data_IF_368241627901
#
_entry.id   IF_368241627901
#
_cell.length_a   1.000
_cell.length_b   1.000
_cell.length_c   1.000
_cell.angle_alpha   90.00
_cell.angle_beta   90.00
_cell.angle_gamma   90.00
#
_symmetry.space_group_name_H-M   'P 1'
#
loop_
_entity.id
_entity.type
_entity.pdbx_description
1 polymer ?
#
# COMPACT_ATOMS: atom_id res chain seq x y z
N UNK A 1 15.14 -25.47 -42.82
CA UNK A 1 14.31 -25.61 -41.48
C UNK A 1 14.78 -24.73 -40.81
N UNK A 2 14.51 -23.50 -40.56
CA UNK A 2 14.93 -22.29 -39.67
C UNK A 2 13.86 -22.67 -38.30
N UNK A 3 15.00 -23.20 -37.28
CA UNK A 3 14.70 -22.94 -35.58
C UNK A 3 14.69 -21.40 -35.42
N UNK A 4 13.49 -21.26 -35.30
CA UNK A 4 13.63 -19.90 -34.21
C UNK A 4 12.59 -19.49 -33.30
N UNK A 5 12.71 -19.38 -32.47
CA UNK A 5 12.72 -19.12 -31.06
C UNK A 5 12.54 -19.75 -29.97
N UNK A 6 14.34 -19.67 -29.51
CA UNK A 6 14.35 -19.66 -28.27
C UNK A 6 14.09 -18.12 -27.69
N UNK A 7 13.39 -18.01 -26.68
CA UNK A 7 12.80 -16.98 -25.20
C UNK A 7 13.28 -15.94 -25.31
N UNK A 8 12.32 -14.87 -25.45
CA UNK A 8 12.11 -13.78 -25.16
C UNK A 8 11.96 -13.88 -23.52
N UNK A 9 12.52 -13.88 -23.19
CA UNK A 9 12.53 -13.77 -21.61
C UNK A 9 13.66 -13.34 -20.58
N UNK A 10 14.70 -12.27 -21.61
CA UNK A 10 15.18 -10.95 -21.09
C UNK A 10 14.54 -9.66 -21.12
N UNK A 11 14.14 -9.51 -20.00
CA UNK A 11 14.05 -8.40 -19.25
C UNK A 11 12.94 -7.28 -19.85
N UNK A 12 11.68 -7.71 -19.43
CA UNK A 12 10.74 -6.45 -19.31
C UNK A 12 10.72 -5.89 -18.42
N UNK A 13 12.05 -5.14 -18.32
CA UNK A 13 12.52 -3.95 -16.65
C UNK A 13 10.17 -4.02 -16.52
N UNK A 14 10.43 -4.65 -14.74
CA UNK A 14 8.84 -4.31 -14.60
C UNK A 14 8.97 -2.47 -14.54
N UNK A 15 7.61 -2.36 -15.18
CA UNK A 15 7.65 -0.59 -14.81
C UNK A 15 7.91 -0.66 -13.49
N UNK A 16 8.86 0.60 -13.24
CA UNK A 16 9.00 1.21 -11.54
C UNK A 16 7.65 1.50 -10.88
N UNK A 17 6.57 1.44 -11.86
CA UNK A 17 5.43 2.17 -11.03
C UNK A 17 4.38 1.03 -11.84
N UNK A 18 3.31 1.03 -10.96
CA UNK A 18 1.77 0.19 -10.99
C UNK A 18 0.83 0.53 -10.38
N UNK A 19 -0.92 0.10 -11.20
CA UNK A 19 -1.29 0.50 -10.20
C UNK A 19 -1.97 -0.62 -9.24
N UNK A 20 -2.40 -0.33 -8.89
CA UNK A 20 -3.35 -1.77 -7.27
C UNK A 20 -4.63 -0.94 -7.11
N UNK A 21 -5.95 -1.71 -6.80
CA UNK A 21 -6.81 -1.51 -6.21
C UNK A 21 -6.86 -1.53 -4.86
N UNK A 22 -7.52 -0.89 -3.80
CA UNK A 22 -7.74 -1.49 -2.17
C UNK A 22 -8.99 -2.24 -2.06
N UNK A 23 -8.66 -3.65 -1.88
CA UNK A 23 -9.82 -4.57 -1.22
C UNK A 23 -9.86 -4.61 -0.13
N UNK A 24 -11.00 -4.31 0.79
CA UNK A 24 -11.23 -4.40 2.30
C UNK A 24 -10.93 -3.58 3.00
N UNK A 25 -11.11 -3.56 4.25
CA UNK A 25 -11.41 -2.06 5.27
C UNK A 25 -9.83 -2.17 5.99
N UNK A 26 -8.98 -2.60 5.84
CA UNK A 26 -7.68 -3.15 6.70
C UNK A 26 -7.12 -1.34 6.79
N UNK A 27 -7.28 -0.64 5.54
CA UNK A 27 -6.53 0.77 5.51
C UNK A 27 -7.77 1.72 6.31
N UNK A 28 -8.77 1.78 6.23
CA UNK A 28 -9.38 2.63 6.67
C UNK A 28 -9.09 3.30 8.15
N UNK A 29 -9.30 4.82 8.17
CA UNK A 29 -9.33 5.26 7.00
C UNK A 29 -8.76 6.53 6.30
N UNK A 30 -7.79 5.82 5.79
CA UNK A 30 -6.67 6.44 5.24
C UNK A 30 -6.92 6.10 3.95
N UNK A 31 -7.18 4.99 3.62
CA UNK A 31 -7.91 4.01 2.01
C UNK A 31 -9.21 2.88 2.24
N UNK A 32 -9.93 3.43 1.48
CA UNK A 32 -11.16 2.73 1.37
C UNK A 32 -11.26 1.39 -0.23
N UNK A 33 -12.18 0.80 0.68
CA UNK A 33 -12.26 -0.26 -0.93
C UNK A 33 -12.68 0.58 -2.12
N UNK A 34 -11.58 0.17 -3.34
CA UNK A 34 -11.84 0.77 -4.68
C UNK A 34 -11.34 1.66 -4.61
N UNK A 35 -10.59 2.24 -3.49
CA UNK A 35 -9.44 3.19 -3.99
C UNK A 35 -8.25 2.92 -4.91
N UNK A 36 -7.73 3.24 -5.55
CA UNK A 36 -6.74 3.57 -6.42
C UNK A 36 -5.44 3.70 -6.03
N UNK A 37 -4.28 2.59 -5.97
CA UNK A 37 -2.82 3.54 -5.62
C UNK A 37 -2.20 3.33 -6.82
N UNK A 38 -1.31 4.23 -7.08
CA UNK A 38 0.14 4.43 -7.89
C UNK A 38 0.90 3.80 -6.69
N UNK A 39 1.58 2.35 -7.20
CA UNK A 39 2.64 1.87 -6.52
C UNK A 39 4.05 2.18 -7.55
N UNK A 40 5.35 2.57 -6.26
CA UNK A 40 6.56 2.85 -6.89
C UNK A 40 7.11 1.28 -6.11
N UNK A 41 7.58 0.20 -7.34
CA UNK A 41 7.92 -1.36 -6.73
C UNK A 41 9.30 -0.69 -6.90
N UNK A 42 10.12 -1.49 -5.81
CA UNK A 42 11.09 -1.93 -5.38
C UNK A 42 12.01 -0.08 -4.67
N UNK A 43 10.84 0.49 -4.54
CA UNK A 43 11.19 1.97 -3.21
C UNK A 43 12.11 1.87 -2.23
N UNK A 44 12.49 2.57 -1.70
CA UNK A 44 13.30 2.16 -0.31
C UNK A 44 11.53 3.01 1.11
N UNK A 45 11.44 1.92 1.47
CA UNK A 45 10.46 2.52 2.42
C UNK A 45 11.02 2.94 3.45
N UNK A 46 10.45 3.72 4.15
CA UNK A 46 10.41 4.61 5.08
C UNK A 46 9.26 4.45 6.43
N UNK A 47 9.20 3.91 7.89
CA UNK A 47 8.11 4.35 9.03
C UNK A 47 7.41 5.36 8.35
N UNK A 48 5.75 5.08 8.21
CA UNK A 48 4.59 5.42 7.75
C UNK A 48 3.86 5.82 6.81
N UNK A 49 4.75 4.62 5.92
CA UNK A 49 4.99 4.58 4.67
C UNK A 49 3.68 3.53 4.23
N UNK A 50 2.63 3.69 3.52
CA UNK A 50 1.50 2.82 2.83
C UNK A 50 2.72 2.20 1.71
N UNK A 51 2.34 0.25 2.28
CA UNK A 51 3.01 -0.23 1.39
C UNK A 51 2.64 -2.00 0.39
N UNK A 52 2.87 -2.28 -0.31
CA UNK A 52 2.39 -3.18 -0.91
C UNK A 52 3.33 -4.58 -0.69
N UNK A 53 2.80 -5.49 0.22
CA UNK A 53 3.79 -6.41 0.15
C UNK A 53 2.69 -7.80 -0.49
N UNK A 54 3.51 -8.90 -0.19
CA UNK A 54 2.90 -10.32 -0.28
C UNK A 54 2.94 -10.83 1.04
N UNK A 55 1.60 -11.47 1.18
CA UNK A 55 0.87 -11.98 2.32
C UNK A 55 2.43 -13.33 2.94
N UNK A 56 3.06 -13.12 3.70
CA UNK A 56 3.90 -14.61 4.26
C UNK A 56 3.32 -15.77 4.48
N UNK A 57 2.22 -16.04 4.63
CA UNK A 57 1.77 -17.44 4.94
C UNK A 57 0.47 -17.32 3.52
N UNK A 58 0.38 -16.90 2.78
CA UNK A 58 -0.42 -17.05 1.33
C UNK A 58 0.39 -16.07 0.30
N UNK A 59 1.16 -16.94 -0.48
CA UNK A 59 1.87 -15.79 -1.30
C UNK A 59 1.18 -15.04 -2.57
N UNK A 60 0.23 -15.80 -3.33
CA UNK A 60 -0.27 -15.36 -4.11
C UNK A 60 -1.48 -14.25 -3.57
N UNK A 61 -0.92 -13.82 -2.25
CA UNK A 61 -2.28 -12.70 -1.71
C UNK A 61 -1.48 -11.26 -1.63
N UNK A 62 -1.67 -10.68 -2.22
CA UNK A 62 -1.14 -8.84 -2.26
C UNK A 62 -2.25 -8.13 -0.99
N UNK A 63 -1.20 -7.45 -0.30
CA UNK A 63 -2.03 -6.74 0.86
C UNK A 63 -1.46 -5.52 1.00
N UNK A 64 -2.40 -4.67 1.42
CA UNK A 64 -1.75 -3.23 1.95
C UNK A 64 -1.64 -2.74 3.36
N UNK A 65 -0.40 -2.91 3.69
CA UNK A 65 -1.09 -2.20 5.03
C UNK A 65 0.49 -0.77 4.99
N UNK A 66 0.25 -0.68 6.51
CA UNK A 66 1.38 0.59 6.60
C UNK A 66 2.40 0.38 7.40
N UNK A 67 3.71 0.53 6.92
CA UNK A 67 4.96 0.21 7.95
C UNK A 67 5.37 0.77 9.36
N UNK A 68 4.91 0.24 10.07
CA UNK A 68 5.23 0.77 11.41
C UNK A 68 6.57 1.66 11.68
N UNK A 69 7.41 -0.21 11.56
CA UNK A 69 8.83 0.06 12.31
C UNK A 69 9.61 -1.09 11.81
N UNK A 70 10.58 -0.42 11.57
CA UNK A 70 11.68 -1.35 10.82
C UNK A 70 12.29 -2.50 12.41
N UNK A 71 12.72 -3.78 12.35
CA UNK A 71 12.84 -4.83 13.42
C UNK A 71 13.75 -6.00 12.58
N UNK A 72 14.38 -6.39 13.78
CA UNK A 72 15.52 -7.66 12.99
C UNK A 72 14.59 -7.88 12.20
N UNK A 73 14.95 -9.10 10.94
CA UNK A 73 14.84 -9.62 10.17
C UNK A 73 13.43 -9.09 9.24
N UNK A 74 13.16 -7.68 9.25
CA UNK A 74 12.21 -7.14 8.50
C UNK A 74 11.41 -5.89 8.65
N UNK A 75 10.31 -5.70 8.57
CA UNK A 75 9.13 -4.13 9.13
C UNK A 75 7.82 -5.19 9.83
N UNK A 76 8.07 -4.84 10.56
CA UNK A 76 6.31 -4.49 11.33
C UNK A 76 5.17 -3.71 10.81
N UNK A 77 4.31 -4.29 10.09
CA UNK A 77 3.29 -4.04 9.42
C UNK A 77 2.14 -4.21 10.16
N UNK A 78 1.70 -2.73 10.24
CA UNK A 78 0.05 -2.83 10.47
C UNK A 78 -0.93 -1.76 9.76
N UNK A 79 -2.40 -2.34 10.12
CA UNK A 79 -3.69 -2.00 9.32
C UNK A 79 -3.41 -0.18 9.78
N UNK A 80 -4.32 0.37 9.19
CA UNK A 80 -4.66 1.77 9.98
C UNK A 80 -6.12 1.77 10.78
N UNK A 81 -7.00 0.24 10.27
CA UNK A 81 -8.32 -0.01 11.12
C UNK A 81 -7.53 -1.36 12.02
N UNK A 82 -7.33 -1.30 13.06
CA UNK A 82 -7.17 -1.98 14.30
C UNK A 82 -8.13 -3.27 14.24
N UNK A 83 -9.97 -2.92 13.80
CA UNK A 83 -10.28 -3.96 13.77
C UNK A 83 -10.40 -5.32 12.77
N UNK A 84 -9.65 -4.67 11.86
CA UNK A 84 -9.45 -6.09 10.52
C UNK A 84 -8.40 -6.99 10.64
N UNK A 85 -7.58 -7.39 11.55
CA UNK A 85 -6.55 -8.27 11.44
C UNK A 85 -5.39 -8.17 10.72
N UNK A 86 -5.39 -9.43 10.14
CA UNK A 86 -4.23 -9.66 9.27
C UNK A 86 -3.09 -9.04 9.02
N UNK A 87 -2.17 -8.67 10.07
CA UNK A 87 -1.35 -7.48 10.16
C UNK A 87 -0.29 -8.15 10.63
N UNK A 88 0.93 -7.47 11.07
CA UNK A 88 2.06 -8.35 11.85
C UNK A 88 1.62 -8.47 13.55
N UNK A 89 0.76 -8.06 14.23
CA UNK A 89 0.11 -8.28 14.77
C UNK A 89 -0.50 -10.26 15.33
N UNK A 90 -0.56 -10.75 14.37
CA UNK A 90 -1.35 -12.36 13.63
C UNK A 90 0.01 -12.87 13.12
N UNK A 91 0.94 -12.43 12.06
CA UNK A 91 2.00 -12.85 11.25
C UNK A 91 3.69 -12.59 11.68
N UNK A 92 3.58 -11.79 12.77
CA UNK A 92 4.80 -11.42 12.83
C UNK A 92 5.62 -10.04 11.89
N UNK A 93 6.52 -9.98 12.02
CA UNK A 93 7.53 -9.15 11.09
C UNK A 93 7.70 -10.11 9.77
N UNK A 94 7.56 -8.86 8.66
CA UNK A 94 7.63 -9.17 7.62
C UNK A 94 9.24 -8.98 6.40
N UNK A 95 9.32 -9.89 6.11
CA UNK A 95 11.01 -9.97 5.51
C UNK A 95 10.77 -9.10 4.45
N UNK A 96 12.00 -8.36 3.91
CA UNK A 96 11.99 -7.39 2.95
C UNK A 96 11.84 -7.73 1.65
N UNK A 97 11.71 -8.93 1.08
CA UNK A 97 11.64 -9.84 -0.06
C UNK A 97 10.22 -9.88 -0.28
N UNK A 98 9.54 -10.06 0.68
CA UNK A 98 7.89 -9.53 0.68
C UNK A 98 7.02 -7.98 0.42
N UNK A 99 8.06 -7.46 0.47
CA UNK A 99 7.63 -5.86 -0.28
C UNK A 99 7.55 -5.73 -1.15
N UNK A 100 6.84 -5.13 -1.82
CA UNK A 100 7.15 -5.27 -3.41
C UNK A 100 7.35 -3.46 -3.78
N UNK A 101 6.42 -2.55 -3.12
CA UNK A 101 6.86 -1.25 -3.42
C UNK A 101 6.14 -0.78 -2.61
N UNK A 102 5.77 1.18 -2.51
CA UNK A 102 6.02 2.03 -1.83
C UNK A 102 4.25 2.56 -2.28
N UNK A 103 3.51 2.38 -2.02
CA UNK A 103 2.01 3.48 -2.49
C UNK A 103 2.46 4.74 -2.26
N UNK A 104 2.33 5.53 -3.50
CA UNK A 104 2.86 7.18 -3.54
C UNK A 104 1.56 7.67 -3.70
N UNK A 105 0.48 7.58 -4.44
CA UNK A 105 -0.71 8.60 -4.51
C UNK A 105 -1.97 7.50 -4.43
N UNK A 106 -2.95 8.15 -3.68
CA UNK A 106 -3.90 7.40 -3.89
C UNK A 106 -5.06 8.22 -4.65
N UNK A 107 -5.95 7.82 -5.70
CA UNK A 107 -6.69 8.10 -6.02
C UNK A 107 -8.30 7.21 -6.25
N UNK A 108 -9.36 8.26 -5.43
CA UNK A 108 -10.40 7.53 -6.01
C UNK A 108 -11.34 7.68 -7.10
N UNK A 109 -12.16 6.96 -7.82
CA UNK A 109 -12.77 6.65 -8.31
C UNK A 109 -14.15 7.84 -8.38
N UNK A 110 -14.70 8.64 -9.20
CA UNK A 110 -15.91 9.26 -9.30
C UNK A 110 -17.09 8.13 -9.46
N UNK A 111 -18.00 8.48 -8.53
CA UNK A 111 -19.08 7.16 -8.16
C UNK A 111 -20.08 8.26 -9.41
N UNK A 112 -20.33 7.00 -10.10
CA UNK A 112 -21.34 7.45 -11.10
C UNK A 112 -22.91 8.33 -10.65
N UNK A 113 -23.17 9.06 -11.44
CA UNK A 113 -24.32 10.13 -11.32
C UNK A 113 -23.77 11.27 -10.77
N UNK A 114 -22.71 11.41 -10.41
CA UNK A 114 -22.06 12.93 -10.09
C UNK A 114 -21.78 14.07 -11.13
N UNK A 115 -23.10 14.71 -11.56
CA UNK A 115 -23.52 15.98 -12.13
C UNK A 115 -23.20 17.46 -12.19
N UNK A 116 -23.11 17.06 -10.79
CA UNK A 116 -22.87 18.68 -10.21
C UNK A 116 -21.04 19.12 -10.64
N UNK A 117 -21.03 20.27 -11.50
CA UNK A 117 -19.53 20.78 -11.41
C UNK A 117 -19.04 21.10 -9.81
N UNK A 118 -19.70 21.57 -9.10
CA UNK A 118 -18.94 22.02 -7.49
C UNK A 118 -18.85 20.83 -7.01
N UNK A 119 -19.44 19.55 -7.19
CA UNK A 119 -19.43 18.20 -6.60
C UNK A 119 -17.83 17.46 -7.26
N UNK A 120 -17.72 17.73 -8.92
CA UNK A 120 -16.73 17.11 -9.66
C UNK A 120 -15.39 18.13 -8.91
N UNK A 121 -15.49 19.43 -8.80
CA UNK A 121 -14.21 20.22 -8.03
C UNK A 121 -14.24 19.74 -6.77
N UNK A 122 -15.12 19.52 -5.88
CA UNK A 122 -14.83 18.66 -4.07
C UNK A 122 -14.31 17.38 -4.40
N UNK A 123 -14.41 17.02 -5.67
CA UNK A 123 -14.52 15.54 -5.64
C UNK A 123 -12.79 15.29 -5.87
N UNK A 124 -12.45 15.97 -7.07
CA UNK A 124 -10.83 16.37 -7.28
C UNK A 124 -10.04 16.38 -6.12
N UNK A 125 -10.93 17.55 -5.59
CA UNK A 125 -9.44 18.24 -4.41
C UNK A 125 -9.50 17.36 -3.65
N UNK A 126 -10.29 16.36 -2.82
CA UNK A 126 -10.11 14.98 -2.37
C UNK A 126 -9.68 13.88 -2.84
N UNK A 127 -9.64 13.50 -4.17
CA UNK A 127 -9.79 12.18 -4.49
C UNK A 127 -8.46 11.60 -4.56
N UNK A 128 -7.57 12.80 -5.29
CA UNK A 128 -6.25 12.95 -5.51
C UNK A 128 -5.35 13.18 -4.01
N UNK A 129 -4.77 12.12 -3.53
CA UNK A 129 -4.06 12.30 -2.39
C UNK A 129 -2.66 11.94 -2.47
N UNK A 130 -1.52 12.58 -2.23
CA UNK A 130 -0.37 12.20 -1.71
C UNK A 130 -0.23 11.01 -0.72
N UNK A 131 0.69 10.20 -1.04
CA UNK A 131 0.43 9.17 0.47
C UNK A 131 2.30 9.31 1.34
N UNK A 132 2.33 10.57 1.52
CA UNK A 132 3.79 10.96 1.94
C UNK A 132 3.77 10.50 3.49
N UNK A 133 4.82 9.61 3.88
CA UNK A 133 5.33 9.43 5.38
C UNK A 133 5.09 10.52 6.15
N UNK A 134 5.03 11.75 5.85
CA UNK A 134 5.22 12.95 6.64
C UNK A 134 3.53 12.96 7.07
N UNK A 135 3.11 12.02 8.14
CA UNK A 135 2.69 13.09 9.64
C UNK A 135 2.10 12.16 10.51
N UNK A 136 2.99 10.87 10.59
CA UNK A 136 2.69 10.57 12.28
C UNK A 136 3.49 11.05 13.14
N UNK A 137 3.08 12.10 13.44
CA UNK A 137 2.94 13.03 15.01
C UNK A 137 1.98 12.63 15.74
N UNK A 138 1.80 11.20 16.04
CA UNK A 138 1.03 10.61 17.02
C UNK A 138 1.79 9.69 18.20
N UNK A 139 3.25 10.22 18.70
CA UNK A 139 3.51 9.46 19.85
C UNK A 139 2.94 9.85 20.57
N UNK A 140 1.78 8.81 20.80
CA UNK A 140 1.00 8.57 21.73
C UNK A 140 2.11 8.35 22.68
N UNK A 141 2.97 8.68 23.39
CA UNK A 141 3.43 8.85 24.53
C UNK A 141 2.45 8.03 25.40
N UNK A 142 2.25 6.60 25.92
CA UNK A 142 2.14 6.33 26.46
C UNK A 142 2.40 6.44 28.16
N UNK A 143 2.26 7.59 28.54
CA UNK A 143 3.12 7.41 29.94
C UNK A 143 2.50 6.01 30.55
N UNK A 144 3.66 4.65 30.83
CA UNK A 144 3.45 4.32 31.47
C UNK A 144 3.71 4.69 32.73
N UNK A 145 2.20 4.50 33.83
CA UNK A 145 2.28 5.09 35.24
C UNK A 145 3.17 3.68 35.57
N UNK A 146 3.85 3.72 36.38
CA UNK A 146 4.55 2.71 37.24
C UNK A 146 3.57 2.17 38.46
#
# INVERSE_FOLDING_TARGET
MPELSQEGERGRAAAPFGLAEVTGPSMVPTLRHGDRLLVHYGARVRPGDVIVLRHPFQQDLLVVKRAAERREGGWWVLGDNAFAGGDSTDYGTVPDELILGRARLRWRPLAPGQRSPLAVVRWALSAARPLSAARSRSASRRLRAR
#
